data_IF_793819337842
#
_entry.id   IF_793819337842
#
_cell.length_a   1.000
_cell.length_b   1.000
_cell.length_c   1.000
_cell.angle_alpha   90.00
_cell.angle_beta   90.00
_cell.angle_gamma   90.00
#
_symmetry.space_group_name_H-M   'P 1'
#
loop_
_entity.id
_entity.type
_entity.pdbx_description
1 polymer ?
#
# COMPACT_ATOMS: atom_id res chain seq x y z
N UNK A 1 -6.67 21.60 19.30
CA UNK A 1 -5.91 20.71 18.44
C UNK A 1 -4.45 20.62 18.94
N UNK A 2 -3.94 19.94 18.59
CA UNK A 2 -2.14 19.99 18.26
C UNK A 2 -2.33 19.48 16.86
N UNK A 3 -2.09 20.31 15.86
CA UNK A 3 -1.92 20.54 14.59
C UNK A 3 -0.55 19.26 14.38
N UNK A 4 -1.32 17.97 14.33
CA UNK A 4 0.19 16.97 13.72
C UNK A 4 1.19 17.94 12.68
N UNK A 5 2.16 18.18 12.15
CA UNK A 5 3.45 18.71 12.15
C UNK A 5 3.20 17.71 10.58
N UNK A 6 2.52 18.66 9.17
CA UNK A 6 2.99 17.87 8.32
C UNK A 6 4.09 17.33 7.83
N UNK A 7 4.12 16.09 8.24
CA UNK A 7 5.74 15.20 7.08
C UNK A 7 5.21 14.97 6.01
N UNK A 8 5.82 15.72 4.84
CA UNK A 8 6.51 15.10 3.91
C UNK A 8 6.79 14.25 3.71
N UNK A 9 6.59 13.33 3.58
CA UNK A 9 7.27 11.58 3.59
C UNK A 9 6.60 10.75 2.31
N UNK A 10 5.81 11.37 1.77
CA UNK A 10 5.41 11.33 -0.10
C UNK A 10 7.16 10.89 -1.00
N UNK A 11 7.24 10.45 -1.86
CA UNK A 11 7.98 10.43 -3.12
C UNK A 11 7.45 10.59 -4.12
N UNK A 12 8.25 11.28 -5.07
CA UNK A 12 7.48 11.33 -6.41
C UNK A 12 7.85 9.92 -7.18
N UNK A 13 7.52 9.99 -8.61
CA UNK A 13 7.23 9.40 -9.29
C UNK A 13 8.50 9.10 -9.66
N UNK A 14 9.32 9.51 -10.57
CA UNK A 14 10.59 9.12 -10.56
C UNK A 14 11.72 8.91 -9.29
N UNK A 15 11.28 9.32 -8.18
CA UNK A 15 11.81 8.79 -7.00
C UNK A 15 11.49 7.13 -6.09
N UNK A 16 10.17 6.66 -6.62
CA UNK A 16 9.56 5.91 -6.50
C UNK A 16 9.70 4.47 -7.52
N UNK A 17 10.27 5.11 -9.10
CA UNK A 17 10.50 4.24 -10.19
C UNK A 17 11.83 4.20 -9.51
N UNK A 18 12.82 4.80 -9.08
CA UNK A 18 14.31 4.12 -8.44
C UNK A 18 13.91 3.21 -7.60
N UNK A 19 12.98 3.52 -6.45
CA UNK A 19 12.98 2.22 -5.33
C UNK A 19 12.17 0.73 -6.43
N UNK A 20 11.25 1.02 -6.91
CA UNK A 20 10.83 -0.21 -8.31
C UNK A 20 11.95 -0.97 -8.88
N UNK A 21 12.81 -0.04 -9.46
CA UNK A 21 13.39 -0.72 -10.26
C UNK A 21 14.84 -1.29 -9.99
N UNK A 22 15.33 -0.29 -8.51
CA UNK A 22 16.63 -0.54 -7.77
C UNK A 22 16.86 -2.16 -8.47
N UNK A 23 17.97 -2.98 -8.56
CA UNK A 23 18.59 -4.77 -8.76
C UNK A 23 19.18 -4.10 -7.32
N UNK A 24 18.78 -5.04 -5.92
CA UNK A 24 19.24 -5.21 -4.58
C UNK A 24 19.68 -6.85 -4.88
N UNK A 25 21.14 -7.03 -4.08
CA UNK A 25 21.08 -8.47 -3.89
C UNK A 25 20.87 -8.93 -2.82
N UNK A 26 20.73 -8.15 -1.99
CA UNK A 26 20.57 -8.26 -0.28
C UNK A 26 19.19 -8.51 -0.13
N UNK A 27 19.01 -9.57 0.21
CA UNK A 27 17.35 -9.97 0.89
C UNK A 27 16.98 -9.25 1.48
N UNK A 28 17.03 -8.95 2.52
CA UNK A 28 16.73 -7.51 3.25
C UNK A 28 16.31 -6.17 2.12
N UNK A 29 17.00 -6.03 1.61
CA UNK A 29 16.58 -4.63 0.58
C UNK A 29 15.77 -5.24 -0.70
N UNK A 30 16.05 -6.46 -0.80
CA UNK A 30 14.65 -7.35 -1.80
C UNK A 30 13.34 -7.38 -0.77
N UNK A 31 13.95 -7.50 0.28
CA UNK A 31 11.98 -7.47 1.20
C UNK A 31 11.50 -6.17 1.31
N UNK A 32 12.34 -5.72 1.35
CA UNK A 32 11.86 -3.71 2.17
C UNK A 32 11.12 -3.56 0.66
N UNK A 33 12.03 -3.25 -0.62
CA UNK A 33 11.60 -2.89 -1.80
C UNK A 33 9.90 -3.79 -2.28
N UNK A 34 10.03 -4.93 -2.15
CA UNK A 34 8.77 -5.97 -2.39
C UNK A 34 8.19 -5.46 -1.77
N UNK A 35 7.65 -5.26 -0.08
CA UNK A 35 7.00 -4.98 -0.02
C UNK A 35 6.34 -3.89 0.82
N UNK A 36 7.09 -2.69 -0.19
CA UNK A 36 6.82 -1.22 0.10
C UNK A 36 6.26 -1.32 -1.55
N UNK A 37 6.60 -1.63 -2.52
CA UNK A 37 5.52 -1.80 -4.19
C UNK A 37 4.89 -2.71 -3.91
N UNK A 38 4.65 -3.58 -3.10
CA UNK A 38 2.98 -4.26 -2.43
C UNK A 38 2.02 -3.74 -2.22
N UNK A 39 2.48 -2.64 -0.91
CA UNK A 39 1.87 -1.32 -0.40
C UNK A 39 1.19 -0.63 -1.50
N UNK A 40 2.46 -0.28 -2.20
CA UNK A 40 1.64 1.13 -3.56
C UNK A 40 1.07 0.47 -4.41
N UNK A 41 1.20 -0.85 -5.20
CA UNK A 41 0.25 -1.21 -5.94
C UNK A 41 -0.79 -1.61 -5.57
N UNK A 42 -1.36 -1.75 -4.12
CA UNK A 42 -2.65 -2.55 -3.44
C UNK A 42 -3.03 -1.18 -2.81
N UNK A 43 -3.20 0.49 -3.52
CA UNK A 43 -3.87 1.16 -2.66
C UNK A 43 -3.35 1.93 -1.31
N UNK A 44 -2.14 1.71 -1.39
CA UNK A 44 -0.98 2.00 -0.07
C UNK A 44 -1.28 1.17 1.42
N UNK A 45 -2.23 -0.31 1.41
CA UNK A 45 -2.40 -0.92 2.43
C UNK A 45 -1.78 -0.96 3.78
N UNK A 46 -1.76 -0.67 4.48
CA UNK A 46 -1.40 -1.18 5.95
C UNK A 46 -0.33 -1.95 6.15
N UNK A 47 0.63 -1.90 6.77
CA UNK A 47 1.74 -3.47 6.83
C UNK A 47 0.43 -4.23 7.48
N UNK A 48 0.28 -4.21 9.10
CA UNK A 48 -0.81 -5.11 9.46
C UNK A 48 -1.95 -5.48 8.88
N UNK A 49 -2.87 -4.90 7.87
CA UNK A 49 -3.63 -5.37 6.94
C UNK A 49 -2.92 -6.50 6.10
N UNK A 50 -1.56 -5.91 5.44
CA UNK A 50 -1.19 -6.56 4.31
C UNK A 50 -0.69 -7.86 5.18
N UNK A 51 0.11 -8.03 6.01
CA UNK A 51 0.68 -9.35 6.64
C UNK A 51 -0.47 -10.39 7.13
N UNK A 52 -2.10 -9.55 7.59
CA UNK A 52 -3.25 -10.54 7.83
C UNK A 52 -3.83 -10.83 6.47
N UNK A 53 -3.54 -10.17 5.49
CA UNK A 53 -4.30 -10.44 4.39
C UNK A 53 -4.43 -11.97 3.86
N UNK A 54 -5.10 -12.73 3.07
CA UNK A 54 -4.75 -13.99 2.51
C UNK A 54 -4.93 -13.99 0.56
N UNK A 55 -3.99 -14.40 0.08
CA UNK A 55 -3.88 -14.32 -1.28
C UNK A 55 -3.56 -15.38 -2.19
N UNK A 56 -3.98 -16.65 -0.99
CA UNK A 56 -4.41 -17.82 -2.32
C UNK A 56 -5.32 -17.97 -3.01
N UNK A 57 -5.01 -17.88 -4.23
CA UNK A 57 -5.72 -17.94 -5.40
C UNK A 57 -6.06 -16.83 -6.22
N UNK A 58 -6.01 -15.50 -5.38
CA UNK A 58 -6.88 -14.53 -5.35
C UNK A 58 -6.50 -13.69 -6.29
N UNK A 59 -7.63 -13.41 -6.80
CA UNK A 59 -7.49 -12.24 -7.98
C UNK A 59 -7.82 -11.00 -7.53
N UNK A 60 -8.76 -10.82 -6.60
CA UNK A 60 -9.40 -9.78 -5.68
C UNK A 60 -8.68 -9.86 -4.04
N UNK A 61 -8.20 -8.89 -4.00
CA UNK A 61 -8.15 -8.58 -2.48
C UNK A 61 -9.28 -8.30 -1.59
N UNK A 62 -9.70 -8.90 -1.08
CA UNK A 62 -10.75 -7.88 0.33
C UNK A 62 -10.51 -8.00 1.70
N UNK A 63 -10.58 -7.20 2.40
CA UNK A 63 -10.08 -7.35 3.88
C UNK A 63 -10.61 -5.80 4.73
N UNK A 64 -11.24 -5.82 6.09
CA UNK A 64 -11.57 -5.23 6.82
C UNK A 64 -10.28 -4.39 7.31
N UNK A 65 -10.02 -3.31 7.62
CA UNK A 65 -9.35 -2.11 7.77
C UNK A 65 -9.23 -2.75 9.53
N UNK A 66 -8.10 -3.07 10.32
CA UNK A 66 -7.90 -3.16 11.01
C UNK A 66 -7.79 -1.68 12.10
N UNK A 67 -7.21 -0.76 11.94
CA UNK A 67 -7.94 0.61 12.36
C UNK A 67 -9.40 0.85 12.12
N UNK A 68 -10.34 -0.15 12.14
CA UNK A 68 -11.71 0.52 11.85
C UNK A 68 -12.62 -0.73 12.60
N UNK A 69 -12.05 -1.70 12.33
CA UNK A 69 -12.54 -3.27 12.85
C UNK A 69 -13.58 -2.90 14.02
N UNK A 70 -12.81 -2.13 15.08
CA UNK A 70 -13.64 -2.10 16.41
C UNK A 70 -14.04 -0.95 16.79
N UNK A 71 -14.19 0.20 15.88
CA UNK A 71 -15.50 0.82 15.73
C UNK A 71 -16.81 0.74 15.81
N UNK A 72 -17.28 1.32 16.42
CA UNK A 72 -18.90 1.43 16.02
C UNK A 72 -19.65 1.84 14.75
N UNK A 73 -18.92 1.88 13.82
CA UNK A 73 -19.42 2.99 12.74
C UNK A 73 -19.05 1.22 11.74
N UNK A 74 -19.25 -0.05 12.08
CA UNK A 74 -19.37 -0.85 10.76
C UNK A 74 -17.94 -1.47 9.95
N UNK A 75 -17.73 -2.43 9.76
CA UNK A 75 -16.47 -3.25 9.26
C UNK A 75 -16.51 -2.42 7.93
N UNK A 76 -15.89 -1.60 7.71
CA UNK A 76 -15.53 -0.94 5.91
C UNK A 76 -14.63 -2.48 5.50
N UNK A 77 -15.08 -3.23 4.65
CA UNK A 77 -14.42 -4.26 3.80
C UNK A 77 -13.99 -3.20 2.39
N UNK A 78 -12.74 -3.18 1.91
CA UNK A 78 -11.88 -2.95 0.84
C UNK A 78 -12.25 -4.19 0.66
N UNK A 79 -12.46 -3.92 -1.20
CA UNK A 79 -12.23 -4.87 -1.99
C UNK A 79 -11.62 -4.14 -3.42
N UNK A 80 -9.83 -4.50 -3.69
CA UNK A 80 -9.70 -4.13 -4.68
C UNK A 80 -9.10 -5.31 -5.58
N UNK A 81 -9.45 -5.49 -7.06
CA UNK A 81 -8.47 -6.10 -7.71
C UNK A 81 -7.03 -6.16 -7.84
N UNK A 82 -6.14 -7.25 -7.79
CA UNK A 82 -5.09 -7.50 -7.54
C UNK A 82 -4.19 -6.94 -9.04
N UNK A 83 -3.36 -5.88 -9.20
CA UNK A 83 -2.77 -5.34 -9.89
C UNK A 83 -1.81 -6.81 -10.40
N UNK A 84 -1.39 -6.37 -12.01
CA UNK A 84 -0.94 -7.62 -12.32
C UNK A 84 0.87 -7.27 -11.74
N UNK A 85 1.18 -5.90 -11.77
CA UNK A 85 2.62 -5.75 -11.04
C UNK A 85 2.71 -6.45 -9.55
N UNK A 86 1.55 -5.98 -8.49
CA UNK A 86 1.59 -6.45 -7.71
C UNK A 86 1.59 -8.14 -7.10
N UNK A 87 0.60 -8.68 -8.00
CA UNK A 87 0.93 -10.35 -8.64
C UNK A 87 2.16 -10.83 -8.77
N UNK A 88 3.04 -10.19 -9.58
CA UNK A 88 4.75 -10.85 -9.85
C UNK A 88 5.33 -11.05 -8.55
N UNK A 89 4.72 -9.65 -7.40
CA UNK A 89 5.74 -9.52 -6.25
C UNK A 89 4.98 -10.73 -5.51
N UNK A 90 3.78 -11.16 -5.27
CA UNK A 90 3.49 -11.88 -4.45
C UNK A 90 3.69 -13.36 -4.81
N UNK A 91 3.64 -13.71 -6.09
CA UNK A 91 4.52 -15.23 -6.14
C UNK A 91 5.41 -15.36 -5.88
N UNK A 92 6.30 -14.50 -5.19
CA UNK A 92 7.79 -15.11 -4.88
C UNK A 92 7.77 -15.14 -2.99
N UNK A 93 6.57 -14.51 -2.41
CA UNK A 93 6.30 -14.10 -1.04
C UNK A 93 5.18 -14.97 -0.51
N UNK A 94 4.32 -14.93 -1.33
CA UNK A 94 3.46 -15.80 -0.65
C UNK A 94 3.24 -16.93 -0.43
N UNK A 95 3.13 -18.23 0.71
CA UNK A 95 3.20 -19.30 0.84
C UNK A 95 2.10 -20.14 0.58
N UNK A 96 2.09 -21.37 0.61
CA UNK A 96 1.16 -22.13 0.72
C UNK A 96 -0.27 -22.28 1.00
N UNK A 97 -0.21 -21.30 2.36
CA UNK A 97 -1.35 -20.89 3.00
C UNK A 97 -2.15 -19.54 2.97
N UNK A 98 -1.34 -18.67 2.01
CA UNK A 98 -1.84 -17.69 1.23
C UNK A 98 -1.49 -16.64 1.65
N UNK A 99 0.31 -16.58 2.82
CA UNK A 99 0.37 -15.49 3.63
C UNK A 99 1.69 -14.89 2.80
N UNK A 100 2.09 -13.83 3.35
CA UNK A 100 3.19 -13.46 3.24
C UNK A 100 4.29 -14.41 4.14
N UNK A 101 4.96 -14.55 3.44
CA UNK A 101 6.26 -15.22 4.04
C UNK A 101 8.10 -14.50 3.87
N UNK A 102 8.19 -14.12 4.51
CA UNK A 102 10.01 -13.64 3.87
C UNK A 102 10.93 -13.95 4.65
N UNK A 103 10.51 -15.49 5.39
CA UNK A 103 11.60 -16.07 5.92
C UNK A 103 12.61 -15.71 7.23
N UNK A 104 11.74 -14.61 8.05
CA UNK A 104 12.17 -13.81 9.20
C UNK A 104 11.26 -14.72 10.42
N UNK A 105 11.76 -14.97 11.42
CA UNK A 105 10.94 -15.51 12.53
C UNK A 105 10.97 -13.88 13.76
N UNK A 106 10.40 -13.06 13.17
CA UNK A 106 10.34 -11.84 13.81
C UNK A 106 8.69 -12.00 14.16
N UNK A 107 8.42 -11.08 15.60
CA UNK A 107 6.94 -10.86 16.07
C UNK A 107 6.88 -9.46 14.75
N UNK A 108 5.48 -9.41 14.77
CA UNK A 108 4.73 -7.98 14.12
C UNK A 108 5.67 -6.88 14.16
N UNK A 109 5.78 -6.35 15.74
CA UNK A 109 6.71 -5.11 15.91
C UNK A 109 8.58 -5.17 15.48
N UNK A 110 9.09 -6.42 15.59
CA UNK A 110 10.54 -6.35 14.99
C UNK A 110 10.33 -6.30 13.72
N UNK A 111 8.91 -7.28 12.97
CA UNK A 111 9.02 -7.18 11.46
C UNK A 111 9.30 -5.71 10.92
N UNK A 112 8.32 -5.21 11.49
CA UNK A 112 7.50 -3.48 11.21
C UNK A 112 9.07 -2.34 11.60
N UNK A 113 9.55 -2.65 12.39
CA UNK A 113 10.72 -1.87 12.97
C UNK A 113 12.02 -1.81 12.10
N UNK A 114 12.14 -3.92 11.80
CA UNK A 114 13.08 -4.24 10.96
C UNK A 114 13.24 -2.98 9.08
N UNK A 115 11.63 -3.14 8.98
CA UNK A 115 11.39 -3.12 7.16
C UNK A 115 11.41 -1.58 6.89
N UNK A 116 11.42 -0.93 8.45
CA UNK A 116 11.30 0.96 8.52
C UNK A 116 12.57 0.99 8.04
N UNK A 117 13.54 0.63 9.07
CA UNK A 117 15.08 0.65 8.14
C UNK A 117 15.19 0.27 7.28
N UNK A 118 15.12 -0.79 7.00
CA UNK A 118 15.58 -1.50 5.35
C UNK A 118 14.93 0.04 4.09
N UNK A 119 13.81 -0.11 4.62
CA UNK A 119 13.06 1.43 3.43
C UNK A 119 14.07 2.05 3.54
N UNK A 120 14.53 2.54 4.75
CA UNK A 120 15.11 3.87 4.89
C UNK A 120 16.38 3.92 4.31
N UNK A 121 17.03 2.66 4.30
CA UNK A 121 18.11 2.36 3.71
C UNK A 121 18.41 1.78 2.42
N UNK A 122 17.19 1.62 1.88
CA UNK A 122 16.88 1.29 0.09
C UNK A 122 17.21 2.67 -0.41
N UNK A 123 15.95 3.67 -0.09
CA UNK A 123 16.00 5.08 -0.44
C UNK A 123 17.12 5.68 -0.47
N UNK A 124 18.37 6.10 0.62
CA UNK A 124 19.18 6.69 0.61
C UNK A 124 20.49 6.13 -0.23
N UNK A 125 19.93 4.43 -0.66
CA UNK A 125 21.25 3.82 -1.12
C UNK A 125 20.60 4.19 -2.45
N UNK A 126 19.59 4.84 -2.85
CA UNK A 126 19.30 5.08 -4.60
C UNK A 126 19.08 6.75 -4.69
N UNK A 127 19.73 7.17 -3.43
CA UNK A 127 19.83 8.48 -3.76
C UNK A 127 18.54 9.67 -3.13
N UNK A 128 17.87 9.17 -2.54
CA UNK A 128 16.69 9.78 -1.88
C UNK A 128 17.12 10.47 -0.37
N UNK A 129 16.99 11.84 -0.78
CA UNK A 129 17.38 12.27 0.94
C UNK A 129 16.61 12.43 1.48
N UNK A 130 15.31 12.15 1.37
CA UNK A 130 13.93 12.63 2.20
C UNK A 130 13.70 11.18 3.19
N UNK A 131 13.03 10.84 4.24
CA UNK A 131 12.40 9.99 4.99
C UNK A 131 11.73 9.15 4.23
N UNK A 132 11.73 7.87 3.54
CA UNK A 132 11.49 7.13 3.47
C UNK A 132 10.65 6.21 4.49
N UNK A 133 9.34 5.79 4.69
CA UNK A 133 9.27 5.02 5.52
C UNK A 133 7.71 4.24 4.77
N UNK A 134 7.09 3.03 5.58
CA UNK A 134 6.27 2.57 4.94
C UNK A 134 5.40 2.85 4.53
N UNK A 135 4.73 3.61 5.59
CA UNK A 135 3.29 5.25 5.32
C UNK A 135 3.62 5.86 4.16
N UNK A 136 5.32 5.70 3.61
CA UNK A 136 5.28 6.77 2.23
C UNK A 136 4.69 6.36 1.39
N UNK A 137 4.58 5.17 0.86
CA UNK A 137 3.62 4.14 -0.22
C UNK A 137 2.73 4.82 -0.02
N UNK A 138 1.52 4.58 0.93
CA UNK A 138 -0.16 5.67 0.82
C UNK A 138 0.12 7.04 0.70
N UNK A 139 1.21 7.58 1.20
CA UNK A 139 1.19 9.05 1.24
C UNK A 139 1.57 9.51 -0.52
N UNK A 140 2.92 9.01 -1.22
CA UNK A 140 2.90 8.59 -2.41
C UNK A 140 1.63 8.22 -3.69
N UNK A 141 1.11 7.06 -3.48
CA UNK A 141 -0.30 6.93 -3.80
C UNK A 141 -1.19 7.95 -4.19
N UNK A 142 -1.79 8.55 -2.96
CA UNK A 142 -2.64 9.41 -2.81
C UNK A 142 -2.35 10.90 -3.65
N UNK A 143 -0.79 11.12 -3.98
CA UNK A 143 -0.48 12.23 -4.24
C UNK A 143 -0.31 11.95 -5.62
N UNK A 144 0.38 11.31 -6.53
CA UNK A 144 0.35 10.58 -7.66
C UNK A 144 -0.79 10.96 -8.35
N UNK A 145 -1.77 10.06 -7.87
CA UNK A 145 -3.64 10.21 -7.21
C UNK A 145 -4.15 11.39 -8.30
N UNK A 146 -3.79 11.79 -6.85
CA UNK A 146 -4.26 13.57 -7.23
C UNK A 146 -3.60 14.44 -8.49
N UNK A 147 -2.29 14.21 -8.41
CA UNK A 147 -1.66 15.29 -9.19
C UNK A 147 -2.04 14.52 -10.55
N UNK A 148 -3.03 13.08 -10.87
CA UNK A 148 -3.24 13.15 -12.91
C UNK A 148 -4.42 13.10 -12.31
N UNK A 149 -5.16 13.74 -11.53
CA UNK A 149 -6.72 14.40 -11.58
C UNK A 149 -7.95 13.53 -10.74
N UNK A 150 -7.16 12.42 -10.47
CA UNK A 150 -8.39 11.51 -9.33
C UNK A 150 -8.76 12.06 -8.70
N UNK A 151 -10.57 11.98 -8.33
CA UNK A 151 -11.25 12.21 -7.23
C UNK A 151 -10.42 12.10 -6.39
N UNK A 152 -10.70 13.34 -5.16
CA UNK A 152 -9.58 12.71 -3.81
C UNK A 152 -10.77 11.54 -3.01
N UNK A 153 -11.97 11.76 -3.27
CA UNK A 153 -13.05 10.31 -2.40
C UNK A 153 -12.88 9.27 -3.01
N UNK A 154 -12.61 9.19 -4.19
CA UNK A 154 -12.19 8.05 -4.71
C UNK A 154 -10.75 7.21 -4.69
N UNK A 155 -9.41 8.22 -4.17
CA UNK A 155 -8.35 7.76 -3.47
C UNK A 155 -8.54 7.13 -2.04
N UNK A 156 -9.39 8.32 -1.42
CA UNK A 156 -9.79 7.83 0.03
C UNK A 156 -10.23 6.72 0.19
N UNK A 157 -10.99 6.13 -0.24
CA UNK A 157 -11.43 4.87 -0.85
C UNK A 157 -10.52 3.83 -1.07
N UNK A 158 -9.86 4.16 -2.31
CA UNK A 158 -8.60 2.70 -2.61
C UNK A 158 -7.89 2.88 -1.02
N UNK A 159 -7.75 4.03 -0.51
CA UNK A 159 -6.95 3.72 1.10
C UNK A 159 -7.68 3.27 2.21
N UNK A 160 -9.36 2.89 1.86
CA UNK A 160 -9.85 2.63 3.40
C UNK A 160 -9.96 3.58 3.97
N UNK A 161 -10.14 4.77 3.79
CA UNK A 161 -10.35 6.03 4.74
C UNK A 161 -11.77 6.44 4.86
N UNK A 162 -12.48 6.29 6.20
CA UNK A 162 -13.59 7.30 6.33
C UNK A 162 -13.78 8.16 5.56
N UNK A 163 -14.61 8.16 4.51
CA UNK A 163 -15.56 9.24 3.67
C UNK A 163 -16.60 10.15 4.65
N UNK A 164 -16.93 10.87 4.60
CA UNK A 164 -17.72 11.74 5.37
C UNK A 164 -19.26 11.51 4.87
N UNK A 165 -19.74 11.18 6.09
CA UNK A 165 -21.12 10.78 6.31
C UNK A 165 -22.33 10.75 5.12
N UNK A 166 -21.90 12.23 4.17
CA UNK A 166 -23.43 12.48 3.08
C UNK A 166 -23.43 11.74 1.87
N UNK A 167 -22.51 10.51 1.86
CA UNK A 167 -22.82 10.21 0.36
C UNK A 167 -22.96 8.86 0.48
N UNK A 168 -24.27 8.12 -0.21
CA UNK A 168 -24.79 6.73 -0.43
C UNK A 168 -24.10 5.97 -1.18
N UNK A 169 -23.70 6.31 -1.57
CA UNK A 169 -22.76 5.41 -3.14
C UNK A 169 -21.85 4.64 -2.45
N UNK A 170 -21.38 5.33 -1.57
CA UNK A 170 -19.69 4.08 -0.83
C UNK A 170 -20.56 3.37 -0.20
N UNK A 171 -21.56 3.32 0.04
CA UNK A 171 -22.26 1.49 0.99
C UNK A 171 -22.33 0.66 -0.01
N UNK A 172 -22.50 1.51 -2.07
CA UNK A 172 -21.76 -0.05 -2.41
C UNK A 172 -20.63 -0.25 -3.46
N UNK A 173 -20.37 -1.61 -2.94
CA UNK A 173 -19.06 -2.38 -2.55
C UNK A 173 -18.43 -2.17 -3.58
N UNK A 174 -19.83 -3.24 -4.83
CA UNK A 174 -19.01 -3.40 -6.09
C UNK A 174 -18.89 -2.34 -7.23
N UNK A 175 -19.86 -1.26 -6.65
CA UNK A 175 -19.51 0.25 -7.45
C UNK A 175 -18.19 0.75 -7.78
N UNK A 176 -18.21 0.67 -5.82
CA UNK A 176 -16.83 1.66 -5.52
C UNK A 176 -15.70 0.65 -6.16
N UNK A 177 -15.20 -0.55 -6.42
CA UNK A 177 -14.36 -1.34 -6.63
C UNK A 177 -13.74 -1.39 -7.70
N UNK A 178 -14.94 -1.57 -8.61
CA UNK A 178 -14.96 -0.44 -10.04
C UNK A 178 -13.74 0.87 -9.97
N UNK A 179 -14.21 1.18 -9.54
CA UNK A 179 -13.59 2.90 -9.57
C UNK A 179 -12.36 3.29 -8.50
N UNK A 180 -12.32 2.31 -7.98
CA UNK A 180 -10.77 2.05 -6.84
C UNK A 180 -9.83 1.20 -8.00
N UNK A 181 -10.08 0.06 -8.94
CA UNK A 181 -9.39 -0.24 -9.92
C UNK A 181 -9.17 0.62 -10.82
N UNK A 182 -9.90 1.19 -11.56
CA UNK A 182 -9.79 2.25 -12.50
C UNK A 182 -8.72 3.14 -12.11
N UNK A 183 -9.08 3.80 -11.00
CA UNK A 183 -8.27 5.14 -10.17
C UNK A 183 -6.59 4.21 -9.80
N UNK A 184 -6.35 2.99 -9.22
CA UNK A 184 -5.32 2.65 -8.97
C UNK A 184 -4.72 1.76 -10.55
N UNK A 185 -5.12 1.40 -11.72
CA UNK A 185 -4.99 1.27 -12.92
C UNK A 185 -4.43 2.62 -13.22
N UNK A 186 -4.89 3.42 -13.42
CA UNK A 186 -4.33 5.06 -13.88
C UNK A 186 -3.11 5.54 -12.93
N UNK A 187 -3.16 5.32 -11.59
CA UNK A 187 -1.71 5.69 -10.88
C UNK A 187 -0.83 4.66 -11.61
N UNK A 188 -0.66 3.29 -11.26
CA UNK A 188 0.28 2.25 -12.16
C UNK A 188 0.61 2.92 -13.28
N UNK A 189 -0.20 3.07 -14.24
CA UNK A 189 0.35 3.26 -15.37
C UNK A 189 1.29 4.52 -15.83
N UNK A 190 0.93 5.74 -14.62
CA UNK A 190 1.96 6.54 -14.24
C UNK A 190 3.21 6.31 -14.22
N UNK A 191 3.44 5.33 -13.35
CA UNK A 191 4.80 4.92 -13.53
C UNK A 191 5.70 4.19 -14.71
N UNK A 192 4.96 4.01 -16.00
CA UNK A 192 5.25 3.51 -17.14
C UNK A 192 6.40 4.12 -18.01
#
# INVERSE_FOLDING_TARGET
MPHSEEREIDITVEELKKIRDCNVKEKSLCVARDIFMISYYLGGINLIDLMNANFKNASVLEYIRTKTAHTKRGDKRISITIPFEAKEILKKWVNKSGKLEFGYKYSYVNFRNYITKEIQRLASLQGIDKRVVYYSARKSFVQHGFEIGIPLEILEYCIGQSVKKNRPIFNYVKFMRKHADEAIRKVLDNLK
#
